data_IF_911139226168
#
_entry.id   IF_911139226168
#
_cell.length_a   1.000
_cell.length_b   1.000
_cell.length_c   1.000
_cell.angle_alpha   90.00
_cell.angle_beta   90.00
_cell.angle_gamma   90.00
#
_symmetry.space_group_name_H-M   'P 1'
#
loop_
_entity.id
_entity.type
_entity.pdbx_description
1 polymer ?
#
# COMPACT_ATOMS: atom_id res chain seq x y z
N UNK A 1 -27.94 -3.53 3.71
CA UNK A 1 -26.88 -4.33 3.38
C UNK A 1 -25.97 -3.65 4.10
N UNK A 2 -25.08 -5.06 4.68
CA UNK A 2 -23.86 -4.39 5.36
C UNK A 2 -22.91 -3.60 4.29
N UNK A 3 -22.17 -2.78 4.75
CA UNK A 3 -20.95 -2.20 3.93
C UNK A 3 -20.53 -3.31 3.28
N UNK A 4 -19.45 -3.21 2.45
CA UNK A 4 -18.67 -4.08 1.64
C UNK A 4 -17.41 -3.27 1.33
N UNK A 5 -16.14 -4.09 1.72
CA UNK A 5 -15.13 -3.54 1.58
C UNK A 5 -14.23 -4.70 0.91
N UNK A 6 -13.36 -4.08 -0.21
CA UNK A 6 -12.38 -4.58 -0.66
C UNK A 6 -10.84 -4.40 0.18
N UNK A 7 -10.38 -4.82 0.54
CA UNK A 7 -9.24 -4.89 1.32
C UNK A 7 -8.14 -4.65 0.66
N UNK A 8 -7.03 -4.39 -0.43
CA UNK A 8 -6.23 -4.54 -1.21
C UNK A 8 -4.78 -4.18 -0.54
N UNK A 9 -3.99 -5.30 -0.31
CA UNK A 9 -2.91 -5.01 0.63
C UNK A 9 -1.48 -6.22 -0.09
N UNK A 10 -0.52 -6.06 0.21
CA UNK A 10 0.51 -6.44 -0.05
C UNK A 10 0.88 -7.64 0.85
N UNK A 11 0.58 -7.51 2.37
CA UNK A 11 0.95 -8.70 3.96
C UNK A 11 -0.34 -9.71 3.45
N UNK A 12 -0.18 -10.74 3.58
CA UNK A 12 -0.79 -11.87 4.19
C UNK A 12 -1.27 -11.77 5.62
N UNK A 13 -2.66 -10.52 5.38
CA UNK A 13 -3.27 -10.35 6.94
C UNK A 13 -3.90 -11.13 7.45
N UNK A 14 -4.29 -12.44 7.10
CA UNK A 14 -4.87 -13.17 7.93
C UNK A 14 -3.77 -14.71 8.13
N UNK A 15 -2.68 -14.41 7.70
CA UNK A 15 -1.43 -15.43 8.11
C UNK A 15 0.16 -14.82 8.25
N UNK A 16 -0.05 -14.80 9.93
CA UNK A 16 1.06 -14.48 10.12
C UNK A 16 2.38 -15.74 10.33
N UNK A 17 2.35 -16.40 9.49
CA UNK A 17 3.55 -17.05 9.16
C UNK A 17 4.67 -16.47 8.10
N UNK A 18 5.97 -16.47 8.31
CA UNK A 18 6.89 -16.06 6.96
C UNK A 18 6.89 -14.62 7.39
N UNK A 19 6.21 -13.85 8.24
CA UNK A 19 6.51 -12.18 8.45
C UNK A 19 7.72 -11.83 8.70
N UNK A 20 8.51 -11.17 7.83
CA UNK A 20 9.75 -10.56 7.81
C UNK A 20 9.98 -9.58 9.15
N UNK A 21 10.30 -9.74 9.98
CA UNK A 21 10.43 -8.56 11.31
C UNK A 21 10.69 -7.21 11.13
N UNK A 22 10.99 -6.74 10.21
CA UNK A 22 10.82 -5.42 9.56
C UNK A 22 9.93 -5.16 9.23
N UNK A 23 8.85 -5.80 8.40
CA UNK A 23 7.39 -5.77 8.19
C UNK A 23 6.24 -5.85 8.77
N UNK A 24 7.23 -6.49 10.23
CA UNK A 24 6.09 -7.22 10.99
C UNK A 24 4.82 -6.11 11.81
N UNK A 25 5.45 -5.05 12.17
CA UNK A 25 4.97 -3.54 12.42
C UNK A 25 3.64 -3.20 11.56
N UNK A 26 3.86 -2.88 10.57
CA UNK A 26 2.76 -2.88 9.54
C UNK A 26 1.56 -3.59 9.05
N UNK A 27 2.18 -4.90 9.18
CA UNK A 27 1.55 -6.09 8.81
C UNK A 27 0.73 -6.36 9.83
N UNK A 28 0.92 -6.03 11.35
CA UNK A 28 0.43 -6.47 12.36
C UNK A 28 -1.02 -5.25 12.39
N UNK A 29 -0.93 -3.95 12.29
CA UNK A 29 -1.70 -3.12 12.42
C UNK A 29 -2.31 -2.95 11.17
N UNK A 30 -2.36 -3.67 9.86
CA UNK A 30 -3.02 -3.80 8.84
C UNK A 30 -4.00 -5.14 9.24
N UNK A 31 -4.00 -6.17 10.17
CA UNK A 31 -4.47 -7.19 10.45
C UNK A 31 -5.65 -6.30 11.47
N UNK A 32 -4.74 -5.69 12.34
CA UNK A 32 -6.09 -5.34 13.50
C UNK A 32 -7.13 -4.25 12.71
N UNK A 33 -6.57 -3.24 11.86
CA UNK A 33 -7.70 -2.17 11.08
C UNK A 33 -8.88 -3.56 10.73
N UNK A 34 -8.31 -4.42 9.64
CA UNK A 34 -9.43 -5.34 9.07
C UNK A 34 -10.10 -5.83 9.67
N UNK A 35 -9.58 -6.49 10.92
CA UNK A 35 -10.31 -6.89 12.30
C UNK A 35 -11.71 -5.99 12.45
N UNK A 36 -10.99 -4.90 13.31
CA UNK A 36 -12.16 -4.25 13.30
C UNK A 36 -13.09 -3.15 12.37
N UNK A 37 -12.99 -3.65 10.68
CA UNK A 37 -13.95 -3.29 9.86
C UNK A 37 -14.71 -4.34 10.07
N UNK A 38 -14.06 -5.38 10.35
CA UNK A 38 -15.50 -6.91 10.69
C UNK A 38 -16.11 -6.87 11.80
N UNK A 39 -15.33 -6.46 13.03
CA UNK A 39 -16.46 -6.06 14.26
C UNK A 39 -17.39 -5.33 13.72
N UNK A 40 -17.24 -4.30 12.95
CA UNK A 40 -17.91 -3.20 12.69
C UNK A 40 -19.36 -3.58 11.50
N UNK A 41 -19.05 -5.02 11.40
CA UNK A 41 -19.92 -5.27 10.42
C UNK A 41 -19.93 -5.19 8.82
N UNK A 42 -18.68 -4.69 8.48
CA UNK A 42 -18.18 -4.62 7.02
C UNK A 42 -18.12 -5.94 6.55
N UNK A 43 -18.26 -6.26 5.47
CA UNK A 43 -18.36 -7.49 4.84
C UNK A 43 -17.02 -7.18 4.10
N UNK A 44 -15.67 -7.93 4.50
CA UNK A 44 -14.68 -7.53 3.91
C UNK A 44 -14.11 -8.78 2.81
N UNK A 45 -13.65 -8.19 2.00
CA UNK A 45 -12.71 -9.18 0.80
C UNK A 45 -11.47 -8.82 0.52
N UNK A 46 -10.66 -10.07 0.45
CA UNK A 46 -8.99 -9.40 0.49
C UNK A 46 -8.76 -9.17 -0.77
N UNK A 47 -8.34 -8.54 -1.40
CA UNK A 47 -7.97 -8.46 -2.40
C UNK A 47 -6.02 -8.57 -2.20
N UNK A 48 -5.20 -10.06 -2.08
CA UNK A 48 -3.92 -9.85 -2.39
C UNK A 48 -2.90 -9.18 -3.53
N UNK A 49 -2.63 -8.19 -3.34
CA UNK A 49 -1.47 -7.97 -4.47
C UNK A 49 -0.13 -8.46 -4.60
N UNK A 50 -0.23 -10.14 -3.99
CA UNK A 50 0.84 -10.94 -4.28
C UNK A 50 2.26 -10.90 -4.50
N UNK A 51 2.67 -9.53 -3.88
CA UNK A 51 3.86 -9.12 -3.86
C UNK A 51 4.97 -10.48 -2.97
N UNK A 52 6.02 -10.98 -3.60
CA UNK A 52 6.54 -11.63 -2.73
C UNK A 52 7.21 -10.70 -1.44
N UNK A 53 6.88 -11.24 -0.46
CA UNK A 53 8.01 -10.58 0.79
C UNK A 53 9.17 -9.85 0.74
N UNK A 54 9.62 -10.73 -0.11
CA UNK A 54 11.42 -10.54 -0.58
C UNK A 54 11.69 -10.34 -1.63
N UNK A 55 11.12 -8.73 -2.20
CA UNK A 55 11.63 -8.17 -3.34
C UNK A 55 12.60 -7.38 -2.97
N UNK A 56 14.13 -7.78 -2.96
CA UNK A 56 15.11 -7.27 -2.81
C UNK A 56 14.76 -5.86 -3.17
N UNK A 57 15.29 -4.24 -2.61
CA UNK A 57 14.94 -3.29 -3.42
C UNK A 57 15.09 -3.03 -5.38
N UNK A 58 15.95 -3.84 -5.82
CA UNK A 58 16.58 -4.36 -6.62
C UNK A 58 15.50 -4.09 -7.88
N UNK A 59 14.10 -4.84 -7.45
CA UNK A 59 12.74 -4.95 -7.99
C UNK A 59 11.77 -4.15 -7.62
N UNK A 60 11.69 -3.82 -6.30
CA UNK A 60 10.13 -3.24 -5.89
C UNK A 60 10.33 -1.20 -6.56
N UNK A 61 11.96 -0.90 -6.93
CA UNK A 61 11.51 0.73 -7.47
C UNK A 61 11.95 0.89 -8.50
N UNK A 62 12.14 -0.43 -9.94
CA UNK A 62 12.46 -0.57 -11.02
C UNK A 62 11.66 -1.11 -12.19
N UNK A 63 11.01 -1.99 -12.16
CA UNK A 63 10.29 -3.13 -13.19
C UNK A 63 8.88 -2.36 -12.72
N UNK A 64 8.12 -2.42 -11.33
CA UNK A 64 7.05 -2.47 -11.17
C UNK A 64 6.26 -3.22 -11.79
N UNK A 65 6.29 -3.97 -12.67
CA UNK A 65 5.71 -5.18 -13.56
C UNK A 65 4.44 -5.77 -12.57
N UNK A 66 5.17 -6.62 -11.63
CA UNK A 66 4.24 -7.31 -10.73
C UNK A 66 3.30 -6.40 -9.89
N UNK A 67 3.75 -5.08 -9.77
CA UNK A 67 2.41 -3.86 -9.17
C UNK A 67 1.54 -3.89 -9.75
N UNK A 68 1.74 -3.40 -11.56
CA UNK A 68 1.23 -3.69 -12.62
C UNK A 68 0.19 -4.47 -12.52
N UNK A 69 0.52 -6.13 -12.99
CA UNK A 69 -0.22 -7.06 -13.05
C UNK A 69 -1.14 -7.27 -11.04
N UNK A 70 -0.84 -6.89 -10.42
CA UNK A 70 -1.21 -7.25 -9.17
C UNK A 70 -2.82 -6.38 -9.40
N UNK A 71 -2.44 -4.97 -9.57
CA UNK A 71 -3.58 -3.80 -9.88
C UNK A 71 -3.97 -4.58 -10.86
N UNK A 72 -4.43 -4.85 -11.49
CA UNK A 72 -4.83 -5.22 -12.94
C UNK A 72 -5.43 -6.19 -12.15
N UNK A 73 -5.14 -7.20 -11.60
CA UNK A 73 -6.35 -8.47 -10.98
C UNK A 73 -7.24 -7.86 -9.92
N UNK A 74 -6.73 -6.89 -9.21
CA UNK A 74 -7.60 -6.27 -8.33
C UNK A 74 -8.77 -5.54 -8.79
N UNK A 75 -8.18 -4.36 -10.00
CA UNK A 75 -9.73 -3.82 -10.93
C UNK A 75 -10.37 -4.44 -11.60
N UNK A 76 -10.39 -5.83 -12.37
CA UNK A 76 -11.11 -7.12 -12.73
C UNK A 76 -12.03 -7.42 -11.37
N UNK A 77 -11.53 -7.78 -10.08
CA UNK A 77 -12.30 -8.31 -8.62
C UNK A 77 -13.57 -7.11 -8.29
N UNK A 78 -12.75 -5.61 -8.38
CA UNK A 78 -13.92 -4.57 -8.11
C UNK A 78 -14.66 -4.65 -9.69
N UNK A 79 -14.81 -4.70 -10.70
CA UNK A 79 -15.44 -4.76 -11.52
C UNK A 79 -16.46 -5.65 -11.79
N UNK A 80 -16.36 -7.14 -11.14
CA UNK A 80 -16.93 -7.60 -11.06
C UNK A 80 -17.91 -8.19 -10.02
N UNK A 81 -17.83 -7.61 -8.68
CA UNK A 81 -18.80 -7.36 -7.74
C UNK A 81 -18.75 -5.96 -7.15
N UNK A 82 -19.53 -5.34 -6.77
CA UNK A 82 -19.80 -3.43 -6.03
C UNK A 82 -18.91 -3.68 -4.67
N UNK A 83 -18.24 -2.66 -4.34
CA UNK A 83 -17.34 -2.76 -3.38
C UNK A 83 -17.98 -0.98 -3.04
N UNK A 84 -18.21 -1.12 -1.60
CA UNK A 84 -18.41 0.45 -1.06
C UNK A 84 -17.33 1.65 -1.22
N UNK A 85 -16.10 0.39 -0.70
CA UNK A 85 -14.55 1.40 -0.77
C UNK A 85 -13.84 0.19 -0.81
N UNK A 86 -12.74 0.45 -1.12
CA UNK A 86 -11.08 0.10 -1.06
C UNK A 86 -10.25 0.50 0.18
N UNK A 87 -10.17 -0.54 1.16
CA UNK A 87 -9.41 -0.10 1.94
C UNK A 87 -7.55 -1.26 1.79
N UNK A 88 -6.71 0.47 1.66
CA UNK A 88 -5.30 0.11 1.72
C UNK A 88 -4.33 -0.12 2.97
N UNK A 89 -4.33 -1.25 3.55
CA UNK A 89 -3.73 -0.85 5.59
C UNK A 89 -2.18 -0.64 4.69
N UNK A 90 -2.27 -0.31 4.09
CA UNK A 90 -0.40 -0.30 3.82
C UNK A 90 0.02 0.50 2.90
N UNK A 91 1.65 0.68 2.23
CA UNK A 91 1.99 1.39 1.30
C UNK A 91 1.31 0.99 -0.34
N UNK A 92 2.37 2.78 -0.73
CA UNK A 92 1.45 3.29 -1.96
C UNK A 92 1.44 2.69 -3.02
N UNK A 93 2.51 1.70 -3.06
CA UNK A 93 3.08 1.67 -4.51
C UNK A 93 2.42 0.53 -5.58
N UNK A 94 1.49 -0.43 -4.76
CA UNK A 94 0.35 -1.20 -5.60
C UNK A 94 -0.64 -0.33 -5.81
N UNK A 95 -1.00 0.22 -5.20
CA UNK A 95 -2.23 1.75 -5.38
C UNK A 95 -1.81 2.26 -6.33
N UNK A 96 -0.55 2.76 -6.92
CA UNK A 96 0.25 3.27 -7.75
C UNK A 96 -0.60 3.26 -9.07
N UNK A 97 -0.88 2.14 -9.04
CA UNK A 97 -1.20 1.10 -10.43
C UNK A 97 -2.92 0.64 -10.42
N UNK A 98 -3.47 1.18 -9.69
CA UNK A 98 -5.13 0.79 -9.54
C UNK A 98 -6.01 1.45 -9.72
N UNK A 99 -6.31 1.69 -11.20
CA UNK A 99 -7.38 2.56 -11.87
C UNK A 99 -9.14 2.02 -11.66
N UNK A 100 -9.27 2.64 -10.60
CA UNK A 100 -10.66 2.14 -9.87
C UNK A 100 -11.32 3.27 -9.68
N UNK A 101 -12.75 3.41 -9.96
CA UNK A 101 -13.68 4.65 -9.12
C UNK A 101 -14.83 4.38 -8.01
N UNK A 102 -14.08 2.92 -7.39
CA UNK A 102 -14.40 2.84 -5.75
C UNK A 102 -13.60 3.54 -4.81
N UNK A 103 -14.61 3.96 -4.39
CA UNK A 103 -13.45 5.16 -3.21
C UNK A 103 -12.49 4.65 -1.88
N UNK A 104 -11.16 5.03 -2.35
CA UNK A 104 -10.19 4.86 -1.96
C UNK A 104 -9.64 5.21 -0.73
N UNK A 105 -9.66 4.71 0.75
CA UNK A 105 -8.81 4.54 1.87
C UNK A 105 -7.54 3.73 1.72
N UNK A 106 -7.09 5.02 2.17
CA UNK A 106 -5.57 4.43 2.20
C UNK A 106 -4.64 4.74 3.87
N UNK A 107 -4.07 3.39 4.42
CA UNK A 107 -3.95 3.93 5.68
C UNK A 107 -1.99 3.67 5.96
N UNK A 108 -1.45 4.59 5.94
CA UNK A 108 0.17 4.32 6.40
C UNK A 108 0.85 4.87 7.55
N UNK A 109 1.87 4.54 8.07
CA UNK A 109 2.60 4.32 9.20
C UNK A 109 3.38 6.38 9.05
N UNK A 110 4.00 5.81 7.89
CA UNK A 110 4.84 6.93 7.39
C UNK A 110 5.08 6.31 5.67
N UNK A 111 5.14 7.91 4.98
CA UNK A 111 4.89 8.08 3.56
C UNK A 111 6.76 8.00 3.40
N UNK A 112 6.81 7.42 2.47
CA UNK A 112 8.17 7.51 1.90
C UNK A 112 9.11 8.82 1.80
N UNK A 113 8.33 10.12 1.95
CA UNK A 113 8.79 10.81 1.89
C UNK A 113 9.46 11.43 2.33
N UNK A 114 8.56 11.00 3.81
CA UNK A 114 8.93 11.46 5.34
C UNK A 114 10.13 10.42 5.75
N UNK A 115 10.81 9.77 5.03
CA UNK A 115 11.61 8.72 4.85
C UNK A 115 12.95 8.86 4.08
N UNK A 116 12.94 9.98 3.51
CA UNK A 116 13.96 10.42 2.30
C UNK A 116 15.37 10.84 2.58
N UNK A 117 15.41 10.91 4.01
CA UNK A 117 16.48 11.21 5.15
C UNK A 117 17.33 9.98 5.36
N UNK A 118 16.12 9.14 5.67
CA UNK A 118 16.87 8.21 6.35
C UNK A 118 18.15 6.99 5.10
N UNK A 119 18.96 6.80 5.70
CA UNK A 119 20.24 6.02 5.21
C UNK A 119 19.72 4.71 4.46
N UNK A 120 18.78 4.57 4.81
CA UNK A 120 17.61 3.03 3.99
C UNK A 120 17.49 3.69 2.16
N UNK A 121 16.49 4.18 2.39
CA UNK A 121 16.36 4.79 0.93
C UNK A 121 17.63 5.99 0.15
N UNK A 122 18.48 6.13 0.91
CA UNK A 122 19.55 6.63 0.55
C UNK A 122 20.20 5.51 0.06
N UNK A 123 20.83 3.98 0.67
CA UNK A 123 21.14 3.22 0.20
C UNK A 123 20.81 2.38 -1.15
N UNK A 124 19.10 2.17 -1.08
CA UNK A 124 18.47 1.63 -2.42
C UNK A 124 19.07 2.64 -3.74
N UNK A 125 19.15 3.86 -3.36
CA UNK A 125 19.53 4.56 -4.76
C UNK A 125 20.62 4.55 -5.36
N UNK A 126 22.08 3.98 -3.98
CA UNK A 126 23.26 4.25 -4.00
C UNK A 126 23.49 2.77 -4.55
N UNK A 127 22.70 1.59 -3.94
CA UNK A 127 23.48 -0.13 -4.50
C UNK A 127 22.76 -0.60 -5.89
N UNK A 128 21.42 0.16 -6.05
CA UNK A 128 20.56 -0.27 -7.16
C UNK A 128 20.97 0.12 -8.67
N UNK A 129 22.05 0.54 -8.67
CA UNK A 129 22.65 1.11 -10.08
C UNK A 129 22.15 2.18 -10.98
N UNK A 130 20.73 2.16 -10.62
CA UNK A 130 19.78 3.16 -11.14
C UNK A 130 19.44 4.48 -10.45
N UNK A 131 20.29 6.13 -11.23
CA UNK A 131 20.05 7.21 -10.75
C UNK A 131 18.65 7.15 -10.80
N UNK A 132 17.68 7.52 -9.92
CA UNK A 132 16.56 8.44 -9.58
C UNK A 132 15.65 7.42 -9.38
N UNK A 133 16.11 6.08 -9.23
CA UNK A 133 14.41 5.05 -8.43
C UNK A 133 13.87 5.60 -7.19
N UNK A 134 14.41 6.76 -6.26
CA UNK A 134 13.93 7.22 -5.43
C UNK A 134 13.02 8.27 -6.10
N UNK A 135 13.10 8.98 -7.33
CA UNK A 135 12.09 10.26 -7.28
C UNK A 135 10.92 9.59 -7.91
N UNK A 136 11.49 8.23 -8.77
CA UNK A 136 10.18 7.83 -8.85
C UNK A 136 9.44 7.24 -8.18
N UNK A 137 9.78 6.60 -7.08
CA UNK A 137 8.72 6.27 -6.16
C UNK A 137 8.64 7.33 -5.24
N UNK A 138 8.97 8.83 -4.84
CA UNK A 138 8.09 9.64 -4.68
C UNK A 138 7.32 10.44 -5.60
N UNK A 139 7.43 10.47 -6.97
CA UNK A 139 6.69 10.51 -7.63
C UNK A 139 5.27 9.95 -7.62
N UNK A 140 5.35 8.36 -7.43
CA UNK A 140 4.28 7.78 -7.61
C UNK A 140 3.69 7.50 -6.06
N UNK A 141 4.16 7.76 -5.16
CA UNK A 141 3.58 8.82 -3.73
C UNK A 141 2.56 9.28 -4.38
N UNK A 142 3.43 10.68 -4.29
CA UNK A 142 2.69 11.64 -4.60
C UNK A 142 1.12 11.40 -5.72
N UNK A 143 1.08 10.95 -6.90
CA UNK A 143 -0.01 10.32 -7.80
C UNK A 143 -0.99 9.64 -6.82
N UNK A 144 -0.83 8.55 -5.67
CA UNK A 144 -1.34 8.22 -5.15
C UNK A 144 -1.84 8.78 -3.80
N UNK A 145 -1.06 9.33 -3.37
CA UNK A 145 -2.02 10.37 -2.16
C UNK A 145 -2.90 11.41 -2.81
N UNK A 146 -2.63 12.05 -3.85
CA UNK A 146 -3.73 12.66 -4.68
C UNK A 146 -4.78 11.63 -5.27
N UNK A 147 -4.77 10.78 -5.76
CA UNK A 147 -5.85 10.16 -6.28
C UNK A 147 -6.34 9.54 -5.11
N UNK A 148 -6.26 8.90 -4.02
CA UNK A 148 -7.10 8.13 -2.82
C UNK A 148 -8.18 9.40 -2.14
N UNK A 149 -9.12 9.22 -2.01
CA UNK A 149 -10.29 9.10 -1.79
C UNK A 149 -10.24 10.40 -0.37
N UNK A 150 -9.50 9.27 1.32
CA UNK A 150 -9.05 9.61 2.41
C UNK A 150 -7.65 8.64 2.00
N UNK A 151 -6.72 9.92 2.13
CA UNK A 151 -5.59 9.68 2.81
C UNK A 151 -5.49 9.29 4.53
N UNK A 152 -5.05 7.93 5.02
CA UNK A 152 -4.80 8.53 6.80
C UNK A 152 -3.72 8.09 7.53
N UNK A 153 -3.50 8.64 8.24
CA UNK A 153 -1.83 8.68 8.58
C UNK A 153 -1.87 8.31 10.05
N UNK A 154 -0.99 7.90 10.74
CA UNK A 154 -0.90 7.36 12.13
C UNK A 154 -0.03 8.72 13.11
N UNK A 155 0.52 9.39 12.27
CA UNK A 155 0.67 11.12 12.94
C UNK A 155 0.46 12.04 11.97
N UNK A 156 0.79 13.04 13.11
CA UNK A 156 1.03 14.38 12.43
C UNK A 156 2.21 14.50 11.89
N UNK A 157 3.42 13.88 12.33
CA UNK A 157 4.60 14.02 11.51
C UNK A 157 4.56 13.51 9.63
N UNK A 158 3.90 12.36 10.10
CA UNK A 158 3.94 11.79 8.56
C UNK A 158 2.88 12.82 7.74
N UNK A 159 1.47 13.35 8.16
CA UNK A 159 0.95 14.09 7.52
C UNK A 159 1.80 15.35 7.06
N UNK A 160 2.52 16.30 8.16
CA UNK A 160 3.56 17.38 7.92
C UNK A 160 4.50 17.10 6.67
N UNK A 161 5.08 15.90 6.66
CA UNK A 161 5.99 15.37 5.36
C UNK A 161 5.50 15.09 4.17
N UNK A 162 4.02 15.20 3.84
CA UNK A 162 3.54 14.95 2.35
C UNK A 162 2.86 16.31 2.18
N UNK A 163 3.07 17.55 2.95
CA UNK A 163 2.60 18.71 2.72
C UNK A 163 3.98 19.76 1.54
N UNK A 164 3.44 20.38 0.77
CA UNK A 164 4.57 21.07 0.26
C UNK A 164 5.78 21.64 0.54
#
# INVERSE_FOLDING_TARGET
>A
MPLSCAVYTSFPIFDNTGWNPWDYGQALAAQRMVRSLSDLGVAVTVLPSWLPHMLLVDEFVTDFKHHREASRAARQRLQARAFDFVFCPENILPLAFLDTDVPVCLWTDAPYIAQTDDDYLKYLDRNTGKTGALNELLRQEKEVLAACTLPAFASEWAVSSTQP
#
